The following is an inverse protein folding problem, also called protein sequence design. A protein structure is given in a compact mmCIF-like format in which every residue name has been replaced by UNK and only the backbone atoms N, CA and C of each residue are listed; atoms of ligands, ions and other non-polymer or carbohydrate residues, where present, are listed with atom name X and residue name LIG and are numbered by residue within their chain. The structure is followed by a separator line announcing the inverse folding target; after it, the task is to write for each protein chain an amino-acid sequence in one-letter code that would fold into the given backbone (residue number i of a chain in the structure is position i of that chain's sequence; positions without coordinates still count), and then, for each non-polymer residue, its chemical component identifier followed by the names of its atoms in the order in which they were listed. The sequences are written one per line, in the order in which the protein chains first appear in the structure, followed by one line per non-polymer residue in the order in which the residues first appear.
data_IF_378364406009
#
_entry.id   IF_378364406009
#
_cell.length_a   1.000
_cell.length_b   1.000
_cell.length_c   1.000
_cell.angle_alpha   90.00
_cell.angle_beta   90.00
_cell.angle_gamma   90.00
#
_symmetry.space_group_name_H-M   'P 1'
#
loop_
_entity.id
_entity.type
_entity.pdbx_description
1 polymer ?
#
# COMPACT_ATOMS: atom_id res chain seq x y z
N UNK A 1 9.47 -43.40 24.52
CA UNK A 1 9.09 -42.41 24.19
C UNK A 1 9.62 -41.78 23.51
N UNK A 2 9.13 -42.30 21.46
CA UNK A 2 9.85 -41.85 20.33
C UNK A 2 9.67 -40.45 19.85
N UNK A 3 10.09 -39.70 20.01
CA UNK A 3 10.68 -38.30 19.62
C UNK A 3 10.96 -38.39 17.79
N UNK A 4 9.66 -37.93 17.27
CA UNK A 4 9.34 -38.19 15.82
C UNK A 4 9.61 -37.06 15.64
N UNK A 5 11.08 -36.60 15.31
CA UNK A 5 11.18 -35.51 14.25
C UNK A 5 10.84 -34.91 13.48
N UNK A 6 9.50 -34.61 13.53
CA UNK A 6 9.26 -33.77 12.19
C UNK A 6 10.19 -32.89 11.14
N UNK A 7 10.27 -33.63 10.17
CA UNK A 7 11.56 -32.78 9.21
C UNK A 7 10.26 -31.96 8.79
N UNK A 8 10.28 -30.83 8.93
CA UNK A 8 9.33 -29.98 8.08
C UNK A 8 10.26 -29.65 7.38
N UNK A 9 9.86 -30.68 5.91
CA UNK A 9 10.20 -30.57 4.32
C UNK A 9 9.52 -29.34 4.34
N UNK A 10 10.33 -28.14 3.90
CA UNK A 10 9.86 -26.87 3.51
C UNK A 10 10.04 -27.29 1.77
N UNK A 11 8.97 -27.36 1.15
CA UNK A 11 8.55 -27.56 0.27
C UNK A 11 9.44 -26.65 -0.82
N UNK A 12 10.33 -27.09 -1.41
CA UNK A 12 10.74 -26.34 -2.48
C UNK A 12 9.76 -25.26 -3.55
N UNK A 13 8.87 -23.96 -3.20
CA UNK A 13 8.23 -23.23 -4.01
C UNK A 13 8.68 -23.52 -5.22
N UNK A 14 8.51 -24.08 -6.17
CA UNK A 14 9.04 -23.95 -7.49
C UNK A 14 8.16 -23.62 -8.42
N UNK A 15 6.96 -23.26 -8.16
CA UNK A 15 5.44 -22.74 -8.70
C UNK A 15 5.38 -21.32 -8.77
N UNK A 16 5.90 -20.29 -8.11
CA UNK A 16 4.88 -19.37 -7.30
C UNK A 16 5.63 -17.86 -7.90
N UNK A 17 6.73 -17.80 -8.66
CA UNK A 17 7.84 -16.05 -8.12
C UNK A 17 6.31 -15.06 -9.61
N UNK A 18 6.16 -15.72 -10.61
CA UNK A 18 4.78 -14.86 -10.78
C UNK A 18 3.38 -14.69 -10.44
N UNK A 19 2.20 -15.91 -10.05
CA UNK A 19 1.32 -15.95 -9.84
C UNK A 19 0.77 -15.30 -8.56
N UNK A 20 1.79 -14.76 -7.67
CA UNK A 20 1.28 -13.75 -6.60
C UNK A 20 1.18 -12.44 -7.28
N UNK A 21 1.90 -11.98 -8.17
CA UNK A 21 1.80 -10.37 -8.70
C UNK A 21 0.21 -10.63 -9.34
N UNK A 22 -0.20 -11.09 -10.15
CA UNK A 22 -1.50 -11.46 -10.59
C UNK A 22 -2.76 -11.57 -9.88
N UNK A 23 -2.46 -12.19 -8.83
CA UNK A 23 -3.45 -12.45 -7.11
C UNK A 23 -2.94 -11.25 -6.86
N UNK A 24 -2.51 -10.40 -6.45
CA UNK A 24 -2.39 -9.20 -6.20
C UNK A 24 -3.16 -8.01 -7.11
N UNK A 25 -2.99 -7.99 -8.40
CA UNK A 25 -3.54 -7.23 -9.01
C UNK A 25 -5.06 -7.19 -9.07
N UNK A 26 -5.64 -8.63 -8.70
CA UNK A 26 -7.08 -9.25 -9.13
C UNK A 26 -7.38 -8.23 -7.70
N UNK A 27 -6.76 -8.71 -6.43
CA UNK A 27 -7.23 -8.15 -5.31
C UNK A 27 -7.42 -6.75 -4.88
N UNK A 28 -6.27 -5.84 -5.69
CA UNK A 28 -6.20 -4.74 -5.68
C UNK A 28 -7.63 -3.83 -6.97
N UNK A 29 -7.69 -4.78 -8.08
CA UNK A 29 -9.04 -4.01 -8.68
C UNK A 29 -10.52 -4.71 -7.54
N UNK A 30 -10.39 -5.48 -7.35
CA UNK A 30 -11.00 -5.69 -6.41
C UNK A 30 -11.48 -4.85 -5.28
N UNK A 31 -10.73 -4.54 -4.61
CA UNK A 31 -10.75 -3.56 -3.58
C UNK A 31 -11.03 -2.11 -4.07
N UNK A 32 -10.57 -1.64 -5.33
CA UNK A 32 -11.13 -0.14 -5.65
C UNK A 32 -12.81 -0.35 -6.50
N UNK A 33 -12.61 -1.69 -6.94
CA UNK A 33 -14.67 -1.39 -7.14
C UNK A 33 -15.40 -1.37 -5.42
N UNK A 34 -15.18 -2.12 -4.46
CA UNK A 34 -15.57 -2.00 -3.31
C UNK A 34 -15.20 -0.47 -2.82
N UNK A 35 -14.08 -0.28 -3.16
CA UNK A 35 -14.21 1.33 -2.43
C UNK A 35 -15.19 2.54 -2.73
N UNK A 36 -15.33 2.33 -3.89
CA UNK A 36 -16.72 3.29 -4.41
C UNK A 36 -17.87 2.80 -3.67
N UNK A 37 -18.32 1.89 -3.03
CA UNK A 37 -19.67 1.87 -1.73
C UNK A 37 -19.28 2.46 -0.53
N UNK A 38 -17.96 3.08 -0.27
CA UNK A 38 -17.85 3.15 1.04
C UNK A 38 -17.75 4.97 1.05
N UNK A 39 -19.10 5.52 1.64
CA UNK A 39 -18.92 6.99 1.52
C UNK A 39 -17.29 7.99 2.09
N UNK A 40 -17.24 8.95 1.94
CA UNK A 40 -16.02 9.67 2.14
C UNK A 40 -14.96 8.61 2.01
N UNK A 41 -14.30 8.21 2.48
CA UNK A 41 -13.22 7.44 2.39
C UNK A 41 -13.12 6.95 1.26
N UNK A 42 -13.78 6.31 0.55
CA UNK A 42 -13.95 5.06 -0.91
C UNK A 42 -13.14 6.04 -1.94
N UNK A 43 -13.13 7.35 -2.35
CA UNK A 43 -12.21 7.44 -3.42
C UNK A 43 -10.72 7.64 -2.97
N UNK A 44 -10.04 7.96 -1.51
CA UNK A 44 -8.86 7.58 -1.57
C UNK A 44 -8.44 6.21 -1.39
N UNK A 45 -9.38 5.05 -0.68
CA UNK A 45 -8.92 3.57 -1.01
C UNK A 45 -9.02 3.20 -2.52
N UNK A 46 -10.13 3.42 -3.57
CA UNK A 46 -9.77 3.71 -5.01
C UNK A 46 -8.41 4.10 -5.60
N UNK A 47 -8.34 5.30 -5.24
CA UNK A 47 -6.72 6.16 -5.99
C UNK A 47 -6.07 5.40 -5.41
N UNK A 48 -5.93 4.57 -3.85
CA UNK A 48 -4.80 3.57 -3.56
C UNK A 48 -4.87 2.40 -4.24
N UNK A 49 -5.74 1.74 -4.23
CA UNK A 49 -5.69 0.55 -4.93
C UNK A 49 -5.42 0.35 -6.74
N UNK A 50 -5.88 1.73 -7.51
CA UNK A 50 -5.45 1.83 -9.06
C UNK A 50 -4.27 2.28 -8.88
N UNK A 51 -3.21 2.70 -8.06
CA UNK A 51 -1.53 2.83 -7.89
C UNK A 51 -1.29 1.59 -7.63
N UNK A 52 -1.60 0.87 -6.95
CA UNK A 52 -1.04 -0.48 -6.81
C UNK A 52 -1.13 -0.91 -7.68
N UNK A 53 -2.37 -1.19 -9.10
CA UNK A 53 -2.42 -2.09 -10.49
C UNK A 53 -1.52 -1.48 -11.32
N UNK A 54 -1.08 0.03 -11.34
CA UNK A 54 -0.22 0.76 -11.90
C UNK A 54 1.01 0.27 -11.81
N UNK A 55 1.67 -0.31 -10.30
CA UNK A 55 2.97 -0.18 -9.87
C UNK A 55 3.09 -2.20 -10.25
N UNK A 56 1.66 -3.12 -10.14
CA UNK A 56 1.84 -4.28 -10.52
C UNK A 56 2.15 -4.48 -11.74
N UNK A 57 1.23 -3.93 -12.61
CA UNK A 57 1.18 -4.10 -14.07
C UNK A 57 2.71 -4.09 -15.16
N UNK A 58 3.37 -3.70 -14.60
CA UNK A 58 4.74 -3.72 -15.07
C UNK A 58 5.84 -4.86 -14.70
N UNK A 59 5.58 -4.55 -13.21
CA UNK A 59 6.41 -6.09 -12.45
C UNK A 59 5.63 -7.26 -12.97
N UNK A 60 4.26 -7.18 -13.28
CA UNK A 60 3.94 -9.20 -14.18
C UNK A 60 4.22 -9.39 -15.40
N UNK A 61 4.86 -7.95 -16.14
CA UNK A 61 5.27 -8.35 -17.76
C UNK A 61 7.04 -8.64 -17.39
N UNK A 62 7.68 -8.34 -16.36
CA UNK A 62 9.03 -8.88 -16.48
C UNK A 62 9.40 -9.49 -15.94
N UNK A 63 9.78 -10.62 -16.82
CA UNK A 63 10.00 -12.01 -16.62
C UNK A 63 11.73 -12.49 -16.45
N UNK A 64 12.18 -11.13 -16.57
CA UNK A 64 13.53 -11.17 -17.24
C UNK A 64 14.55 -10.16 -16.46
N UNK A 65 13.99 -8.92 -16.14
CA UNK A 65 15.15 -7.90 -16.17
C UNK A 65 14.53 -7.09 -15.12
N UNK A 66 15.09 -7.56 -14.01
CA UNK A 66 15.57 -7.21 -12.33
C UNK A 66 15.88 -5.54 -11.83
N UNK A 67 16.55 -5.69 -12.73
CA UNK A 67 17.53 -4.37 -12.61
C UNK A 67 16.58 -2.76 -13.09
N UNK A 68 16.24 -3.34 -14.21
CA UNK A 68 15.13 -2.15 -14.68
C UNK A 68 13.88 -1.84 -13.52
N UNK A 69 13.48 -2.78 -13.14
CA UNK A 69 12.39 -2.78 -12.54
C UNK A 69 12.81 -1.92 -10.80
N UNK A 70 14.18 -2.23 -10.39
CA UNK A 70 14.73 -1.65 -9.31
C UNK A 70 14.55 -0.46 -8.94
N UNK A 71 15.54 0.31 -10.15
CA UNK A 71 15.25 1.31 -10.71
C UNK A 71 13.96 2.12 -10.89
N UNK A 72 12.92 1.66 -11.34
CA UNK A 72 11.86 2.42 -11.69
C UNK A 72 10.46 2.23 -9.87
N UNK A 73 11.32 0.79 -9.21
CA UNK A 73 10.64 1.07 -7.65
C UNK A 73 11.23 2.00 -6.84
N UNK A 74 12.71 2.62 -7.15
CA UNK A 74 13.61 3.26 -6.54
C UNK A 74 12.86 5.24 -6.59
N UNK A 75 12.61 4.72 -7.83
CA UNK A 75 12.42 6.39 -8.17
C UNK A 75 10.71 6.83 -8.18
N UNK A 76 10.17 5.67 -8.07
CA UNK A 76 8.56 5.87 -7.15
C UNK A 76 8.58 6.03 -6.36
N UNK A 77 9.40 5.05 -5.33
CA UNK A 77 9.18 5.55 -3.88
C UNK A 77 9.88 6.75 -3.53
N UNK A 78 11.21 7.19 -4.25
CA UNK A 78 11.19 8.82 -4.37
C UNK A 78 10.72 9.69 -4.56
N UNK A 79 9.63 9.63 -5.35
CA UNK A 79 8.36 10.90 -5.60
C UNK A 79 7.58 10.87 -4.68
N UNK A 80 7.00 9.50 -3.99
CA UNK A 80 6.27 9.10 -3.13
C UNK A 80 6.63 9.85 -1.60
N UNK A 81 7.57 9.82 -1.61
CA UNK A 81 7.92 10.21 -0.39
C UNK A 81 8.03 11.82 -0.30
N UNK A 82 8.77 12.42 -1.41
CA UNK A 82 8.68 14.06 -1.42
C UNK A 82 7.44 14.55 -2.05
N UNK A 83 6.26 13.54 -1.99
CA UNK A 83 4.56 14.00 -2.20
C UNK A 83 4.65 14.12 -0.94
N UNK A 84 4.97 13.41 0.23
CA UNK A 84 4.42 13.05 1.43
C UNK A 84 5.00 14.34 2.27
N UNK A 85 6.80 14.70 2.07
CA UNK A 85 7.28 15.51 2.70
C UNK A 85 6.72 16.91 2.31
N UNK A 86 6.05 17.18 1.06
CA UNK A 86 5.92 18.30 0.25
C UNK A 86 3.79 18.28 0.99
N UNK A 87 3.19 17.11 1.21
CA UNK A 87 1.80 17.52 1.72
C UNK A 87 2.25 17.84 2.84
N UNK A 88 2.73 17.37 3.92
CA UNK A 88 3.33 17.17 5.27
C UNK A 88 3.64 19.03 5.88
N UNK A 89 4.65 19.49 4.76
CA UNK A 89 4.97 20.81 4.91
C UNK A 89 3.46 21.95 4.31
N UNK A 90 3.02 21.80 4.29
CA UNK A 90 1.73 22.41 2.77
C UNK A 90 0.60 22.22 4.15
N UNK A 91 0.58 21.83 4.98
CA UNK A 91 -0.47 21.43 5.82
C UNK A 91 0.20 23.06 6.96
N UNK A 92 -0.81 24.14 7.08
CA UNK A 92 -0.49 24.93 7.88
C UNK A 92 -0.74 24.15 8.95
N UNK A 93 0.18 24.49 10.17
CA UNK A 93 0.10 24.10 11.35
C UNK A 93 -1.32 25.31 12.19
N UNK A 94 -2.10 24.02 11.97
CA UNK A 94 -3.37 25.05 12.30
C UNK A 94 -3.63 25.74 13.40
N UNK A 95 -3.91 26.75 13.01
CA UNK A 95 -4.53 27.64 14.33
C UNK A 95 -5.60 27.03 14.95
N UNK A 96 -6.34 25.86 13.86
CA UNK A 96 -8.00 25.41 14.17
C UNK A 96 -7.49 24.77 15.18
N UNK A 97 -6.57 24.05 15.97
CA UNK A 97 -6.18 22.79 16.92
C UNK A 97 -6.28 23.28 18.16
N UNK A 98 -5.63 24.77 18.16
CA UNK A 98 -5.58 25.30 19.93
C UNK A 98 -6.96 25.62 20.01
N UNK A 99 -8.08 26.50 18.67
CA UNK A 99 -9.49 26.73 19.06
C UNK A 99 -10.47 25.23 19.57
N UNK A 100 -10.00 24.08 18.80
CA UNK A 100 -10.86 23.32 19.08
C UNK A 100 -10.46 22.50 20.47
N UNK A 101 -8.61 22.82 21.04
CA UNK A 101 -8.59 22.35 22.01
C UNK A 101 -9.28 23.12 22.91
N UNK A 102 -8.99 24.49 23.07
CA UNK A 102 -10.62 24.80 23.68
C UNK A 102 -11.78 24.23 23.86
N UNK A 103 -12.62 24.57 22.95
CA UNK A 103 -13.70 23.99 22.65
C UNK A 103 -13.73 22.65 23.22
N UNK A 104 -12.88 21.60 23.37
CA UNK A 104 -12.66 19.99 24.38
C UNK A 104 -12.73 20.69 25.54
N UNK A 105 -12.02 21.48 25.72
CA UNK A 105 -11.25 21.77 27.86
C UNK A 105 -12.80 22.65 28.40
N UNK A 106 -13.78 23.08 27.77
CA UNK A 106 -15.02 23.63 28.26
C UNK A 106 -15.94 22.66 28.27
N UNK A 107 -15.46 21.38 27.56
CA UNK A 107 -16.99 20.24 27.96
C UNK A 107 -16.53 18.94 29.44
N UNK A 108 -15.21 19.95 29.99
CA UNK A 108 -14.47 19.02 30.85
C UNK A 108 -15.23 19.57 32.17
N UNK A 109 -15.65 20.46 32.07
CA UNK A 109 -16.48 20.94 33.42
C UNK A 109 -17.82 19.91 33.63
#
# INVERSE_FOLDING_TARGET
MLIIRAFRRKQPNSGSDGEWISHAMKAAKITAEAAKMIPVAGPFIEGGANIFCVILEPLQQMKDNKEDFRELTQSLLAFLKTMQQQAISSVPQSEHFEEFQKICSDFKR
#
